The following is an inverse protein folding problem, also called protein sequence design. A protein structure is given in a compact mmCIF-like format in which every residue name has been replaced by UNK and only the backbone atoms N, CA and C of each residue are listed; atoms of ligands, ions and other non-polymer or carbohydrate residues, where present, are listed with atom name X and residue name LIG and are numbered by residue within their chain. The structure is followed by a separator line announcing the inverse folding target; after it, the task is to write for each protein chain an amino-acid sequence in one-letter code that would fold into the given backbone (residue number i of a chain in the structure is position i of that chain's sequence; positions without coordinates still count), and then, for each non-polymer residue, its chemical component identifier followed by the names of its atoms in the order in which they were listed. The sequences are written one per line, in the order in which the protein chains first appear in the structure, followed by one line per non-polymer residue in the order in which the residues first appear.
data_IF_790478179663
#
_entry.id   IF_790478179663
#
_cell.length_a   1.000
_cell.length_b   1.000
_cell.length_c   1.000
_cell.angle_alpha   90.00
_cell.angle_beta   90.00
_cell.angle_gamma   90.00
#
_symmetry.space_group_name_H-M   'P 1'
#
loop_
_entity.id
_entity.type
_entity.pdbx_description
1 polymer ?
#
# COMPACT_ATOMS: atom_id res chain seq x y z
N UNK A 1 4.24 4.66 4.05
CA UNK A 1 5.30 5.24 4.96
C UNK A 1 6.54 4.38 4.90
N UNK A 2 7.98 4.81 4.44
CA UNK A 2 8.64 3.57 4.78
C UNK A 2 9.43 3.63 5.93
N UNK A 3 9.36 3.02 7.20
CA UNK A 3 9.93 3.11 8.34
C UNK A 3 11.00 1.57 8.83
N UNK A 4 11.97 1.63 9.44
CA UNK A 4 12.87 0.78 9.95
C UNK A 4 12.54 0.14 11.11
N UNK A 5 11.69 -0.98 11.73
CA UNK A 5 11.96 -1.55 12.94
C UNK A 5 13.31 -2.15 13.32
N UNK A 6 14.00 -1.96 14.36
CA UNK A 6 15.60 -2.35 14.79
C UNK A 6 15.24 -3.05 15.76
N UNK A 7 14.09 -3.27 16.38
CA UNK A 7 13.88 -3.39 18.11
C UNK A 7 14.36 -2.66 19.09
N UNK A 8 14.09 -2.30 20.25
CA UNK A 8 14.49 -1.80 21.36
C UNK A 8 16.30 -2.08 21.96
N UNK A 9 16.31 -3.35 22.01
CA UNK A 9 17.70 -3.50 22.33
C UNK A 9 18.75 -2.75 21.04
N UNK A 10 18.61 -3.32 20.02
CA UNK A 10 19.43 -2.31 18.94
C UNK A 10 19.61 -1.08 18.91
N UNK A 11 18.28 -0.35 18.75
CA UNK A 11 17.51 1.08 19.35
C UNK A 11 18.43 1.82 20.28
N UNK A 12 18.69 0.84 21.13
CA UNK A 12 19.45 1.51 22.46
C UNK A 12 20.99 1.52 22.42
N UNK A 13 21.55 0.09 21.55
CA UNK A 13 22.68 0.75 21.37
C UNK A 13 23.30 1.64 20.99
N UNK A 14 22.37 2.11 19.89
CA UNK A 14 22.92 2.92 18.50
C UNK A 14 22.44 4.30 19.11
N UNK A 15 21.23 4.74 20.41
CA UNK A 15 21.19 5.44 21.35
C UNK A 15 22.56 6.00 22.04
N UNK A 16 22.77 4.71 23.03
CA UNK A 16 24.00 5.06 23.60
C UNK A 16 25.41 5.63 22.69
N UNK A 17 25.79 4.88 21.04
CA UNK A 17 26.84 5.33 20.44
C UNK A 17 26.45 6.73 20.04
N UNK A 18 25.32 7.44 20.04
CA UNK A 18 25.05 8.57 19.62
C UNK A 18 25.64 10.00 21.15
N UNK A 19 25.40 9.12 22.20
CA UNK A 19 25.51 9.58 23.47
C UNK A 19 27.19 10.10 23.56
N UNK A 20 27.98 9.01 23.33
CA UNK A 20 29.27 8.18 23.71
C UNK A 20 30.12 9.15 23.31
N UNK A 21 30.08 9.82 21.80
CA UNK A 21 30.97 10.24 20.67
C UNK A 21 30.83 12.11 21.39
N UNK A 22 31.42 12.75 22.31
CA UNK A 22 31.53 14.06 22.44
C UNK A 22 32.57 14.23 20.96
N UNK A 23 32.04 16.01 21.19
CA UNK A 23 32.64 16.23 20.09
C UNK A 23 34.20 17.07 20.66
N UNK A 24 35.20 16.37 20.24
CA UNK A 24 36.37 15.99 19.79
C UNK A 24 37.66 15.22 19.53
N UNK A 25 39.22 14.96 19.98
CA UNK A 25 39.34 14.12 19.66
C UNK A 25 39.29 13.07 20.98
N UNK A 26 38.99 11.21 20.20
CA UNK A 26 38.31 10.65 21.62
C UNK A 26 39.66 10.29 21.80
N UNK A 27 39.41 10.44 23.19
CA UNK A 27 40.52 9.60 23.86
C UNK A 27 41.06 8.44 23.97
N UNK A 28 42.35 7.55 24.25
CA UNK A 28 42.28 6.40 24.38
C UNK A 28 41.86 5.53 25.11
N UNK A 29 41.38 6.19 26.04
CA UNK A 29 40.00 5.20 27.17
C UNK A 29 38.85 5.26 26.12
N UNK A 30 38.12 6.35 25.84
CA UNK A 30 37.22 6.09 24.91
C UNK A 30 36.88 5.31 24.19
N UNK A 31 37.97 5.41 23.06
CA UNK A 31 38.10 4.23 21.94
C UNK A 31 38.38 3.22 22.72
N UNK A 32 38.72 2.59 22.93
CA UNK A 32 38.97 1.38 23.40
C UNK A 32 37.77 0.80 24.66
N UNK A 33 36.89 1.59 24.92
CA UNK A 33 35.60 1.32 25.94
C UNK A 33 34.78 1.12 24.40
N UNK A 34 34.22 2.50 23.31
CA UNK A 34 33.70 1.64 21.86
C UNK A 34 34.32 0.72 21.76
N UNK A 35 35.17 0.02 21.01
CA UNK A 35 35.80 -0.95 20.70
C UNK A 35 35.35 -2.34 21.17
N UNK A 36 35.33 -2.28 22.68
CA UNK A 36 34.64 -3.63 23.45
C UNK A 36 33.48 -3.32 23.70
N UNK A 37 32.65 -2.13 23.46
CA UNK A 37 31.29 -2.54 23.17
C UNK A 37 30.70 -2.16 22.14
N UNK A 38 31.08 -2.17 20.67
CA UNK A 38 31.01 -2.59 19.81
C UNK A 38 31.46 -4.47 19.24
N UNK A 39 32.29 -4.66 19.92
CA UNK A 39 32.38 -5.70 20.15
C UNK A 39 31.79 -6.75 20.60
N UNK A 40 31.02 -6.47 21.44
CA UNK A 40 29.88 -6.74 22.15
C UNK A 40 28.41 -7.09 21.46
N UNK A 41 28.30 -6.73 20.10
CA UNK A 41 27.50 -6.70 19.19
C UNK A 41 26.90 -8.88 19.41
N UNK A 42 25.71 -9.00 20.12
CA UNK A 42 25.72 -10.45 20.42
C UNK A 42 26.12 -11.10 19.05
N UNK A 43 26.75 -12.65 19.38
CA UNK A 43 26.63 -13.70 18.04
C UNK A 43 25.08 -13.75 18.23
N UNK A 44 24.39 -13.62 17.00
CA UNK A 44 22.98 -14.33 16.22
C UNK A 44 22.14 -14.75 17.82
N UNK A 45 21.49 -13.70 18.40
CA UNK A 45 20.43 -14.09 19.30
C UNK A 45 19.58 -14.92 18.67
N UNK A 46 19.08 -15.77 19.08
CA UNK A 46 17.76 -16.36 19.06
C UNK A 46 16.80 -15.06 18.72
N UNK A 47 15.70 -14.80 17.98
CA UNK A 47 15.03 -14.12 17.52
C UNK A 47 13.82 -13.80 18.20
N UNK A 48 14.24 -12.84 19.20
CA UNK A 48 13.70 -13.04 20.45
C UNK A 48 12.49 -11.13 20.31
N UNK A 49 13.23 -10.75 19.17
CA UNK A 49 12.28 -9.08 18.78
C UNK A 49 10.60 -9.13 18.73
N UNK A 50 10.42 -8.94 19.22
CA UNK A 50 8.77 -8.88 19.66
C UNK A 50 8.49 -8.64 17.86
N UNK A 51 7.96 -9.25 17.34
CA UNK A 51 7.68 -9.92 16.15
C UNK A 51 6.24 -8.51 15.26
N UNK A 52 7.21 -7.45 15.17
CA UNK A 52 6.33 -6.24 14.82
C UNK A 52 6.24 -6.34 13.02
N UNK A 53 4.97 -6.23 12.86
CA UNK A 53 4.67 -7.19 11.00
C UNK A 53 3.79 -6.13 10.61
N UNK A 54 4.33 -4.98 11.20
CA UNK A 54 3.14 -3.85 10.81
C UNK A 54 4.40 -2.89 10.05
N UNK A 55 5.93 -3.42 10.30
CA UNK A 55 6.71 -2.34 10.15
C UNK A 55 7.05 -2.84 7.81
N UNK A 56 7.40 -1.85 7.24
CA UNK A 56 7.66 -2.29 5.99
C UNK A 56 9.29 -2.45 6.16
N UNK A 57 9.88 -2.15 7.28
CA UNK A 57 11.33 -2.87 6.76
C UNK A 57 11.82 -3.09 8.27
N UNK A 58 12.07 -4.38 8.28
CA UNK A 58 12.24 -5.09 9.52
C UNK A 58 13.65 -5.61 9.72
N UNK A 59 14.59 -5.59 11.01
CA UNK A 59 15.52 -6.03 11.35
C UNK A 59 14.79 -7.37 12.11
N UNK A 60 15.45 -8.87 11.51
CA UNK A 60 15.43 -9.92 12.47
C UNK A 60 16.21 -11.04 13.09
N UNK A 61 17.04 -9.82 13.42
CA UNK A 61 18.31 -10.86 14.42
C UNK A 61 19.54 -10.59 12.92
N UNK A 62 19.63 -11.10 12.35
CA UNK A 62 20.40 -11.43 11.24
C UNK A 62 20.71 -10.83 9.69
N UNK A 63 19.48 -10.09 9.21
CA UNK A 63 19.07 -9.71 8.09
C UNK A 63 17.73 -8.53 8.35
N UNK A 64 17.33 -7.96 7.40
CA UNK A 64 16.54 -6.79 7.28
C UNK A 64 15.57 -7.67 6.29
N UNK A 65 13.82 -7.74 6.13
CA UNK A 65 12.92 -8.09 5.23
C UNK A 65 12.35 -7.12 5.44
N UNK A 66 11.97 -7.02 3.64
CA UNK A 66 11.52 -6.13 2.86
C UNK A 66 9.87 -6.30 2.68
N UNK A 67 8.55 -6.33 3.28
CA UNK A 67 7.32 -6.77 3.59
C UNK A 67 7.07 -5.76 3.06
N UNK A 68 6.91 -4.74 2.11
CA UNK A 68 6.08 -3.62 1.13
C UNK A 68 6.26 -4.28 -0.15
N UNK A 69 6.76 -5.35 -0.78
CA UNK A 69 6.27 -6.13 -1.67
C UNK A 69 5.24 -6.60 -1.39
N UNK A 70 4.46 -6.31 -2.89
CA UNK A 70 3.03 -7.36 -3.40
C UNK A 70 3.14 -8.80 -3.64
N UNK A 71 2.57 -9.60 -3.39
CA UNK A 71 2.57 -10.64 -3.75
C UNK A 71 3.02 -11.31 -5.23
N UNK A 72 2.02 -10.37 -6.30
CA UNK A 72 2.60 -10.66 -7.44
C UNK A 72 3.65 -9.48 -7.93
N UNK A 73 4.25 -9.06 -7.54
CA UNK A 73 5.58 -8.34 -7.97
C UNK A 73 6.80 -9.27 -8.34
N UNK A 74 7.15 -8.58 -9.30
CA UNK A 74 8.41 -9.39 -9.82
C UNK A 74 9.69 -8.77 -8.83
N UNK A 75 10.17 -9.48 -7.70
CA UNK A 75 11.02 -9.18 -6.62
C UNK A 75 11.77 -8.33 -7.32
N UNK A 76 12.83 -8.57 -8.62
CA UNK A 76 13.71 -7.78 -9.13
C UNK A 76 13.72 -6.18 -9.36
N UNK A 77 12.10 -5.46 -9.23
CA UNK A 77 11.68 -3.98 -8.94
C UNK A 77 12.33 -3.33 -8.09
N UNK A 78 12.06 -4.13 -6.90
CA UNK A 78 12.26 -4.01 -5.76
C UNK A 78 14.33 -4.17 -4.99
N UNK A 79 14.40 -5.23 -5.82
CA UNK A 79 15.76 -5.64 -5.57
C UNK A 79 16.81 -4.37 -6.03
N UNK A 80 16.38 -4.08 -7.28
CA UNK A 80 16.69 -3.17 -7.84
C UNK A 80 17.27 -1.54 -7.84
N UNK A 81 16.65 -1.40 -6.48
CA UNK A 81 16.26 -0.07 -5.91
C UNK A 81 17.11 -0.21 -5.02
N UNK A 82 16.62 -1.25 -3.91
CA UNK A 82 17.26 -1.59 -2.72
C UNK A 82 18.46 -1.60 -2.74
N UNK A 83 19.05 -2.55 -3.60
CA UNK A 83 20.47 -2.57 -4.05
C UNK A 83 20.89 -1.14 -4.56
N UNK A 84 20.52 -0.42 -5.20
CA UNK A 84 21.17 0.91 -6.04
C UNK A 84 21.39 2.01 -4.93
N UNK A 85 19.78 1.99 -3.83
CA UNK A 85 20.17 2.95 -2.86
C UNK A 85 21.60 2.51 -1.68
N UNK A 86 21.86 1.43 -1.24
CA UNK A 86 22.46 0.66 -0.54
C UNK A 86 23.71 1.32 -1.28
N UNK A 87 24.11 0.74 -2.66
CA UNK A 87 25.58 1.16 -2.83
C UNK A 87 25.72 2.61 -3.00
N UNK A 88 24.91 3.19 -3.44
CA UNK A 88 24.79 4.86 -3.62
C UNK A 88 25.40 5.34 -1.56
N UNK A 89 24.50 5.15 -0.86
CA UNK A 89 24.96 5.35 0.80
C UNK A 89 26.71 4.46 1.49
N UNK A 90 26.67 3.51 0.83
CA UNK A 90 28.39 3.17 0.81
C UNK A 90 29.76 4.04 0.23
N UNK A 91 29.20 4.24 -0.98
CA UNK A 91 29.69 5.29 -1.78
C UNK A 91 30.20 6.70 -1.04
N UNK A 92 28.58 6.69 -0.17
CA UNK A 92 28.53 8.35 0.40
C UNK A 92 29.25 8.05 1.55
N UNK A 93 29.24 6.93 2.34
CA UNK A 93 29.82 6.98 3.48
C UNK A 93 31.37 6.76 3.70
N UNK A 94 31.91 5.88 2.43
CA UNK A 94 33.27 5.81 2.21
C UNK A 94 34.08 7.54 1.68
N UNK A 95 33.18 8.29 0.69
CA UNK A 95 34.13 9.21 0.68
C UNK A 95 33.92 10.49 2.02
N UNK A 96 33.30 10.51 2.84
CA UNK A 96 32.61 10.93 4.21
C UNK A 96 33.87 10.61 5.00
N UNK A 97 34.45 9.18 5.06
CA UNK A 97 35.49 8.53 5.93
C UNK A 97 36.59 9.08 5.83
N UNK A 98 37.02 8.74 4.19
CA UNK A 98 38.20 9.40 3.51
C UNK A 98 38.56 10.65 3.82
N UNK A 99 37.27 11.62 3.59
CA UNK A 99 37.95 13.33 3.87
C UNK A 99 38.18 13.30 4.99
N UNK A 100 37.26 12.85 6.24
CA UNK A 100 38.17 13.02 7.50
C UNK A 100 39.33 12.30 7.92
N UNK A 101 39.59 11.12 7.12
CA UNK A 101 41.33 10.72 7.20
C UNK A 101 42.18 11.54 7.00
N UNK A 102 41.98 12.55 5.66
CA UNK A 102 42.74 13.76 5.22
C UNK A 102 42.66 14.50 5.88
N UNK A 103 41.53 15.32 6.55
CA UNK A 103 41.46 16.08 7.53
C UNK A 103 42.24 15.39 9.12
N UNK A 104 42.77 14.31 9.33
CA UNK A 104 44.04 13.90 10.20
C UNK A 104 43.41 13.17 10.85
N UNK A 105 42.10 13.02 10.96
CA UNK A 105 41.43 11.76 11.87
C UNK A 105 41.94 10.26 11.70
N UNK A 106 42.47 9.05 12.69
CA UNK A 106 42.61 8.16 12.55
C UNK A 106 41.62 7.55 12.36
N UNK A 107 41.65 5.96 11.01
CA UNK A 107 41.17 5.55 10.31
C UNK A 107 39.69 5.04 11.12
N UNK A 108 40.03 4.33 12.72
CA UNK A 108 39.13 4.06 13.26
C UNK A 108 38.02 5.02 13.78
N UNK A 109 38.55 6.22 14.09
CA UNK A 109 38.02 7.42 15.05
C UNK A 109 37.00 7.89 13.30
N UNK A 110 37.50 8.33 12.22
CA UNK A 110 36.99 8.94 11.55
C UNK A 110 35.26 7.99 11.32
N UNK A 111 35.99 6.50 10.81
CA UNK A 111 34.18 5.49 11.03
C UNK A 111 33.72 5.97 12.46
N UNK A 112 34.18 6.36 13.55
CA UNK A 112 32.74 6.14 14.42
C UNK A 112 31.93 7.63 14.83
N UNK A 113 32.97 8.41 14.14
CA UNK A 113 32.22 9.94 13.96
C UNK A 113 31.61 9.93 12.55
N UNK A 114 31.47 9.00 11.60
CA UNK A 114 30.62 9.24 10.21
C UNK A 114 29.18 8.03 10.90
N UNK A 115 29.76 7.22 11.52
CA UNK A 115 28.79 6.36 12.05
C UNK A 115 27.23 6.86 12.85
N UNK A 116 28.14 7.91 13.90
CA UNK A 116 27.25 8.63 14.44
C UNK A 116 26.56 9.36 14.29
N UNK A 117 26.87 10.44 13.05
CA UNK A 117 26.52 10.87 12.28
C UNK A 117 25.40 10.12 11.42
N UNK A 118 25.41 9.14 10.71
CA UNK A 118 24.45 8.22 10.34
C UNK A 118 23.26 7.88 11.35
N UNK A 119 23.27 7.42 12.70
CA UNK A 119 22.58 7.16 13.57
C UNK A 119 21.87 8.33 13.72
N UNK A 120 22.56 9.36 14.27
CA UNK A 120 21.17 10.98 14.21
C UNK A 120 20.61 11.06 13.07
N UNK A 121 21.24 11.14 11.79
CA UNK A 121 20.05 10.84 10.29
C UNK A 121 19.20 9.94 10.25
N UNK A 122 19.30 9.10 10.78
CA UNK A 122 17.95 8.01 10.48
C UNK A 122 17.63 8.00 11.64
N UNK A 123 17.26 8.64 12.51
CA UNK A 123 16.50 8.63 13.52
C UNK A 123 14.80 8.45 13.19
N UNK A 124 14.82 9.58 12.27
CA UNK A 124 13.10 9.81 11.38
C UNK A 124 12.64 8.64 11.12
N UNK A 125 13.73 7.47 10.73
CA UNK A 125 12.96 6.85 9.71
C UNK A 125 12.82 5.41 10.84
N UNK A 126 13.67 5.32 12.16
CA UNK A 126 13.13 4.30 13.14
C UNK A 126 11.93 4.52 13.91
N UNK A 127 11.39 3.53 13.63
CA UNK A 127 10.04 3.12 14.04
C UNK A 127 9.63 1.92 14.53
N UNK A 128 9.45 1.84 15.51
CA UNK A 128 9.07 0.52 16.78
C UNK A 128 7.93 0.23 17.27
N UNK A 129 6.48 1.25 16.68
CA UNK A 129 5.28 0.95 17.01
C UNK A 129 4.40 0.30 16.39
N UNK A 130 3.20 0.04 16.29
CA UNK A 130 2.30 -0.08 15.32
C UNK A 130 2.05 0.92 14.14
N UNK A 131 2.27 0.05 12.89
CA UNK A 131 3.17 1.17 11.33
C UNK A 131 1.40 0.67 10.50
N UNK A 132 0.00 0.40 11.40
CA UNK A 132 -1.04 0.52 10.67
C UNK A 132 -1.89 1.57 11.80
N UNK A 133 -1.77 2.12 12.51
CA UNK A 133 -2.43 3.10 13.47
C UNK A 133 -2.40 4.35 13.14
N UNK A 134 -3.42 5.17 12.75
CA UNK A 134 -3.68 6.62 12.72
C UNK A 134 -2.59 7.21 13.32
N UNK A 135 -2.65 6.96 14.35
CA UNK A 135 -0.85 7.70 15.11
C UNK A 135 0.30 7.74 15.16
N UNK A 136 0.42 6.68 13.54
CA UNK A 136 2.00 6.38 12.55
C UNK A 136 1.63 7.48 11.44
N UNK A 137 0.49 7.69 11.32
CA UNK A 137 0.30 8.44 9.96
C UNK A 137 0.70 9.92 10.42
N UNK A 138 0.26 10.26 10.96
CA UNK A 138 0.21 12.10 11.87
C UNK A 138 1.94 11.83 12.85
N UNK A 139 2.32 11.00 13.28
CA UNK A 139 3.30 11.29 13.88
C UNK A 139 4.82 11.37 12.25
N UNK A 140 4.37 9.89 11.23
CA UNK A 140 5.44 10.09 10.17
C UNK A 140 5.35 11.38 9.46
N UNK A 141 4.50 12.11 9.39
CA UNK A 141 4.40 13.54 8.63
C UNK A 141 4.95 14.20 9.55
N UNK A 142 5.28 14.65 10.91
CA UNK A 142 5.55 15.17 11.45
C UNK A 142 6.97 15.26 11.87
N UNK A 143 7.76 13.84 11.44
CA UNK A 143 8.82 13.42 11.03
C UNK A 143 9.59 13.41 9.76
N UNK A 144 8.51 14.32 8.79
CA UNK A 144 9.05 14.64 7.19
C UNK A 144 8.88 12.78 6.33
N UNK A 145 8.42 12.39 6.61
CA UNK A 145 7.75 10.87 5.68
C UNK A 145 6.88 11.13 5.13
N UNK A 146 7.52 10.27 3.61
CA UNK A 146 6.48 10.59 2.37
C UNK A 146 5.66 9.40 2.80
N UNK A 147 4.04 9.75 2.54
CA UNK A 147 2.93 9.08 2.78
C UNK A 147 2.28 9.06 1.22
N UNK A 148 2.40 8.47 0.28
CA UNK A 148 1.75 8.02 -1.03
C UNK A 148 0.75 7.19 -0.78
N UNK A 149 -0.05 7.61 -1.09
CA UNK A 149 -2.21 6.28 -0.95
C UNK A 149 -2.26 5.82 -2.41
N UNK A 150 -1.78 6.11 -3.49
CA UNK A 150 -1.98 5.89 -4.70
C UNK A 150 -1.46 5.52 -5.64
N UNK A 151 -1.06 4.87 -6.43
CA UNK A 151 0.24 4.33 -7.16
C UNK A 151 -0.30 5.43 -8.05
N UNK A 152 -0.82 6.19 -8.63
CA UNK A 152 -0.03 7.65 -10.06
C UNK A 152 0.56 8.03 -8.80
N UNK A 153 0.45 9.11 -8.31
CA UNK A 153 0.72 9.93 -7.15
C UNK A 153 1.99 9.25 -6.75
N UNK A 154 2.49 7.90 -6.46
CA UNK A 154 3.61 7.54 -5.99
C UNK A 154 4.79 7.17 -7.29
N UNK A 155 4.21 7.40 -8.56
CA UNK A 155 4.65 6.88 -9.33
C UNK A 155 5.95 8.43 -10.00
N UNK A 156 5.01 9.23 -9.76
CA UNK A 156 5.93 10.60 -10.07
C UNK A 156 7.01 10.92 -9.19
N UNK A 157 7.33 10.29 -8.19
CA UNK A 157 8.72 10.35 -7.35
C UNK A 157 9.74 10.00 -8.26
N UNK A 158 9.54 9.14 -9.54
CA UNK A 158 11.05 8.93 -10.29
C UNK A 158 11.27 10.37 -11.50
N UNK A 159 10.35 11.02 -11.25
CA UNK A 159 10.81 12.08 -12.06
C UNK A 159 12.25 13.24 -11.26
N UNK A 160 11.85 12.91 -10.28
CA UNK A 160 13.11 13.59 -9.13
C UNK A 160 14.06 13.78 -9.27
N UNK A 161 14.71 14.80 -9.85
CA UNK A 161 15.94 14.68 -10.10
C UNK A 161 17.34 14.17 -9.45
N UNK A 162 17.14 14.30 -8.10
CA UNK A 162 17.84 13.50 -6.96
C UNK A 162 17.57 11.94 -7.27
N UNK A 163 16.49 11.35 -7.56
CA UNK A 163 16.32 10.30 -7.88
C UNK A 163 16.78 9.18 -9.45
N UNK A 164 16.58 10.24 -10.56
CA UNK A 164 17.50 10.25 -11.56
C UNK A 164 18.90 10.56 -11.31
N UNK A 165 19.69 11.25 -10.73
CA UNK A 165 21.09 11.03 -10.81
C UNK A 165 21.47 10.52 -9.93
N UNK A 166 20.95 9.22 -8.80
CA UNK A 166 21.65 8.11 -8.14
C UNK A 166 21.63 6.97 -9.27
N UNK A 167 20.92 6.91 -10.38
CA UNK A 167 20.97 5.52 -11.02
C UNK A 167 21.52 5.85 -12.60
N UNK A 168 21.93 7.18 -12.90
CA UNK A 168 22.74 7.45 -13.85
C UNK A 168 24.01 7.59 -13.04
N UNK A 169 24.45 8.26 -11.97
CA UNK A 169 25.79 7.98 -10.94
C UNK A 169 26.20 6.67 -10.86
N UNK A 170 25.38 5.84 -10.73
CA UNK A 170 25.44 4.27 -10.71
C UNK A 170 25.66 3.49 -11.78
N UNK A 171 25.25 3.85 -12.91
CA UNK A 171 25.01 3.29 -14.16
C UNK A 171 24.19 2.31 -14.05
N UNK A 172 23.03 2.17 -13.46
CA UNK A 172 21.65 1.72 -13.78
C UNK A 172 20.71 1.52 -14.33
N UNK A 173 20.83 3.23 -15.15
CA UNK A 173 19.57 3.50 -15.56
C UNK A 173 20.12 4.71 -16.31
N UNK A 174 19.59 5.03 -17.21
CA UNK A 174 19.16 6.64 -18.09
C UNK A 174 18.37 7.52 -17.60
N UNK A 175 18.15 8.41 -17.60
CA UNK A 175 17.27 9.19 -17.33
C UNK A 175 16.38 8.49 -18.52
N UNK A 176 16.04 8.19 -19.26
CA UNK A 176 14.89 8.18 -20.47
C UNK A 176 15.11 6.14 -20.12
N UNK A 177 15.49 5.70 -19.73
CA UNK A 177 14.80 4.43 -18.99
C UNK A 177 14.37 4.45 -18.40
N UNK A 178 14.74 5.30 -16.81
CA UNK A 178 13.33 6.04 -15.98
C UNK A 178 12.10 6.47 -16.71
N UNK A 179 12.20 7.15 -17.41
CA UNK A 179 10.85 7.73 -18.18
C UNK A 179 10.55 6.51 -18.23
N UNK A 180 10.62 5.89 -19.42
CA UNK A 180 10.17 4.49 -20.40
C UNK A 180 9.53 3.62 -19.02
N UNK A 181 10.19 3.25 -17.90
CA UNK A 181 9.36 2.71 -16.55
C UNK A 181 8.65 3.24 -16.18
N UNK A 182 8.54 4.67 -16.17
CA UNK A 182 7.31 5.20 -15.28
C UNK A 182 5.94 4.84 -16.31
N UNK A 183 6.26 5.14 -17.59
CA UNK A 183 5.55 5.34 -18.60
C UNK A 183 4.79 3.86 -18.33
N UNK A 184 5.53 2.61 -18.78
CA UNK A 184 4.76 1.35 -18.39
C UNK A 184 4.23 1.45 -17.48
N UNK A 185 4.62 1.45 -15.94
CA UNK A 185 3.91 1.63 -15.10
C UNK A 185 2.23 2.56 -14.74
N UNK A 186 2.56 3.20 -15.30
CA UNK A 186 0.98 3.69 -15.69
C UNK A 186 0.10 3.31 -16.47
N UNK A 187 0.89 2.66 -17.62
CA UNK A 187 0.10 1.75 -18.73
C UNK A 187 -0.70 0.70 -17.83
N UNK A 188 0.38 0.00 -17.09
CA UNK A 188 -0.40 -1.28 -16.51
C UNK A 188 -1.44 -1.10 -15.39
N UNK A 189 -1.37 0.41 -15.05
CA UNK A 189 -1.83 0.34 -14.03
C UNK A 189 -3.70 0.93 -14.62
N UNK A 190 -3.40 2.01 -15.61
CA UNK A 190 -4.98 2.44 -16.65
C UNK A 190 -5.18 1.27 -17.02
N UNK A 191 -4.72 -0.10 -17.28
CA UNK A 191 -5.11 -0.95 -17.99
C UNK A 191 -5.47 -1.76 -17.13
N UNK A 192 -4.85 -2.21 -15.98
CA UNK A 192 -6.00 -3.15 -15.06
C UNK A 192 -7.11 -2.63 -14.43
N UNK A 193 -6.88 -1.11 -14.14
CA UNK A 193 -8.62 -0.51 -13.55
C UNK A 193 -9.60 -0.49 -14.78
N UNK A 194 -9.20 -0.55 -16.31
CA UNK A 194 -9.61 -0.19 -17.13
C UNK A 194 -10.66 -1.65 -17.55
N UNK A 195 -10.04 -2.61 -17.20
CA UNK A 195 -10.45 -4.22 -17.21
C UNK A 195 -10.75 -4.31 -15.82
N UNK A 196 -10.62 -3.91 -14.71
CA UNK A 196 -12.22 -3.71 -13.71
C UNK A 196 -12.93 -3.41 -13.98
N UNK A 197 -13.11 -2.01 -14.22
CA UNK A 197 -14.40 -1.24 -14.78
C UNK A 197 -15.26 -1.92 -15.52
N UNK A 198 -14.54 -2.27 -16.70
CA UNK A 198 -14.97 -3.02 -17.81
C UNK A 198 -16.24 -4.62 -17.08
N UNK A 199 -15.12 -5.12 -15.96
CA UNK A 199 -15.82 -6.53 -15.98
C UNK A 199 -16.61 -5.90 -14.60
N UNK A 200 -16.81 -5.60 -13.67
CA UNK A 200 -18.05 -4.65 -12.79
C UNK A 200 -18.85 -4.02 -13.78
N UNK A 201 -18.95 -3.79 -15.01
CA UNK A 201 -20.14 -3.17 -15.38
C UNK A 201 -20.46 -4.36 -16.20
N UNK A 202 -20.42 -5.53 -16.94
CA UNK A 202 -20.69 -6.57 -17.49
C UNK A 202 -21.23 -6.76 -16.36
N UNK A 203 -20.35 -7.97 -15.28
CA UNK A 203 -21.14 -8.71 -14.44
C UNK A 203 -22.58 -8.09 -13.74
N UNK A 204 -22.62 -6.52 -13.55
CA UNK A 204 -23.23 -5.87 -12.79
C UNK A 204 -24.50 -5.99 -13.81
N UNK A 205 -24.47 -5.48 -14.92
CA UNK A 205 -25.75 -5.49 -15.94
C UNK A 205 -26.22 -7.02 -16.81
N UNK A 206 -25.32 -8.14 -16.65
CA UNK A 206 -25.63 -8.93 -17.50
C UNK A 206 -26.19 -10.03 -16.36
N UNK A 207 -25.13 -9.83 -14.90
CA UNK A 207 -25.56 -11.15 -14.58
C UNK A 207 -26.71 -10.66 -13.25
N UNK A 208 -25.79 -9.93 -12.53
CA UNK A 208 -26.39 -9.73 -10.96
C UNK A 208 -28.13 -8.85 -11.50
N UNK A 209 -28.27 -8.00 -12.52
CA UNK A 209 -29.12 -7.27 -12.23
C UNK A 209 -30.54 -8.04 -13.27
N UNK A 210 -30.39 -8.94 -14.26
CA UNK A 210 -31.23 -9.82 -14.32
C UNK A 210 -31.76 -11.30 -13.17
N UNK A 211 -31.14 -12.06 -12.59
CA UNK A 211 -30.91 -12.57 -11.11
C UNK A 211 -32.22 -11.69 -10.13
N UNK A 212 -31.63 -10.10 -9.88
CA UNK A 212 -32.72 -9.54 -9.03
C UNK A 212 -33.96 -9.65 -9.42
N UNK A 213 -33.87 -9.01 -10.78
CA UNK A 213 -35.46 -8.65 -11.46
C UNK A 213 -36.15 -9.93 -11.34
N UNK A 214 -35.24 -11.02 -11.55
CA UNK A 214 -36.23 -12.23 -11.93
C UNK A 214 -36.67 -12.57 -10.24
N UNK A 215 -35.78 -12.63 -9.30
CA UNK A 215 -36.12 -12.42 -8.29
C UNK A 215 -37.26 -11.83 -7.59
N UNK A 216 -37.45 -10.13 -7.87
CA UNK A 216 -38.37 -8.99 -7.77
C UNK A 216 -39.84 -9.37 -7.76
N UNK A 217 -39.77 -9.97 -9.80
CA UNK A 217 -40.53 -10.21 -9.71
C UNK A 217 -41.81 -11.92 -9.24
N UNK A 218 -40.78 -12.71 -8.43
CA UNK A 218 -41.61 -13.81 -8.28
C UNK A 218 -41.97 -13.12 -6.32
N UNK A 219 -41.01 -12.02 -5.90
CA UNK A 219 -41.68 -11.57 -4.76
C UNK A 219 -43.20 -10.57 -4.65
N UNK A 220 -43.14 -9.82 -6.15
CA UNK A 220 -44.54 -9.22 -6.96
C UNK A 220 -45.59 -10.02 -7.56
N UNK A 221 -45.08 -11.42 -7.77
CA UNK A 221 -46.59 -12.16 -8.20
C UNK A 221 -46.84 -12.64 -6.38
N UNK A 222 -46.01 -13.29 -5.87
CA UNK A 222 -46.52 -13.29 -4.36
C UNK A 222 -47.22 -12.50 -3.22
N UNK A 223 -46.95 -11.46 -3.49
CA UNK A 223 -47.64 -9.69 -2.90
C UNK A 223 -49.35 -9.79 -3.90
N UNK A 224 -49.32 -9.99 -4.60
CA UNK A 224 -50.13 -9.78 -5.50
C UNK A 224 -51.19 -11.13 -5.30
N UNK A 225 -50.87 -12.20 -5.20
CA UNK A 225 -51.76 -13.06 -5.03
C UNK A 225 -52.07 -13.20 -3.51
N UNK A 226 -51.20 -12.70 -2.57
CA UNK A 226 -52.08 -12.21 -1.33
C UNK A 226 -53.42 -11.50 -1.08
N UNK A 227 -52.93 -10.35 -1.78
CA UNK A 227 -53.60 -9.39 -2.26
C UNK A 227 -55.50 -9.98 -2.88
N UNK A 228 -55.03 -11.14 -3.88
CA UNK A 228 -56.46 -11.58 -4.74
C UNK A 228 -57.16 -12.54 -3.48
N UNK A 229 -56.37 -13.07 -2.55
CA UNK A 229 -56.89 -14.01 -2.14
C UNK A 229 -57.66 -13.50 -0.40
N UNK A 230 -56.77 -12.38 0.01
CA UNK A 230 -57.10 -12.02 1.36
C UNK A 230 -58.01 -10.12 1.10
N UNK A 231 -58.14 -9.86 0.25
CA UNK A 231 -58.73 -8.93 -0.18
C UNK A 231 -58.31 -7.28 0.74
N UNK A 232 -59.13 -7.15 1.60
CA UNK A 232 -58.74 -6.13 2.69
C UNK A 232 -57.18 -6.05 3.46
N UNK A 233 -57.28 -7.66 3.53
CA UNK A 233 -56.13 -7.83 4.56
C UNK A 233 -54.66 -8.11 4.00
N UNK A 234 -54.74 -8.11 2.53
CA UNK A 234 -53.41 -8.19 1.58
C UNK A 234 -52.51 -7.43 1.88
N UNK A 235 -52.92 -6.13 2.49
CA UNK A 235 -51.72 -5.02 2.93
C UNK A 235 -51.11 -5.82 4.21
N UNK A 236 -51.74 -5.92 5.03
CA UNK A 236 -51.20 -6.17 6.60
C UNK A 236 -50.37 -7.64 6.47
N UNK A 237 -50.80 -8.21 5.41
CA UNK A 237 -50.37 -9.88 5.61
C UNK A 237 -48.72 -9.67 4.34
N UNK A 238 -48.89 -9.08 3.67
CA UNK A 238 -47.45 -8.87 2.72
C UNK A 238 -46.79 -7.29 3.07
N UNK A 239 -46.91 -7.40 4.06
CA UNK A 239 -45.98 -6.18 4.50
C UNK A 239 -44.43 -6.25 4.29
N UNK A 240 -44.15 -7.50 4.75
CA UNK A 240 -42.76 -7.72 4.61
C UNK A 240 -42.29 -7.76 3.32
N UNK A 241 -42.65 -8.58 2.78
CA UNK A 241 -42.43 -8.92 0.76
C UNK A 241 -42.87 -7.57 0.56
N UNK A 242 -43.46 -6.22 0.43
CA UNK A 242 -42.99 -5.42 0.02
C UNK A 242 -42.22 -4.56 0.66
N UNK A 243 -41.79 -4.38 1.85
CA UNK A 243 -40.89 -4.16 2.52
C UNK A 243 -39.32 -4.39 1.48
N UNK A 244 -38.97 -5.87 1.65
CA UNK A 244 -37.94 -6.37 0.60
C UNK A 244 -38.04 -5.71 -0.91
N UNK A 245 -39.41 -5.88 -1.99
CA UNK A 245 -39.22 -5.24 -2.62
C UNK A 245 -38.53 -3.97 -3.23
N UNK A 246 -39.12 -3.05 -1.87
CA UNK A 246 -38.53 -1.87 -1.74
C UNK A 246 -36.77 -1.44 -1.93
N UNK A 247 -36.42 -2.12 -0.75
CA UNK A 247 -34.84 -2.34 -0.61
C UNK A 247 -34.13 -3.08 -1.58
N UNK A 248 -34.76 -4.21 -2.10
CA UNK A 248 -34.49 -4.54 -3.82
C UNK A 248 -33.97 -3.23 -5.16
N UNK A 249 -35.36 -2.60 -4.91
CA UNK A 249 -35.34 -2.24 -5.74
C UNK A 249 -34.54 -0.46 -5.85
N UNK A 250 -34.37 -0.22 -4.37
CA UNK A 250 -33.35 1.06 -4.07
C UNK A 250 -31.69 0.26 -4.58
N UNK A 251 -31.60 -0.47 -3.89
CA UNK A 251 -29.94 -1.19 -4.48
C UNK A 251 -30.29 -1.12 -5.73
N UNK A 252 -31.11 -1.97 -6.48
CA UNK A 252 -30.96 -2.05 -8.17
C UNK A 252 -30.79 -0.76 -8.20
N UNK A 253 -31.58 -0.12 -8.42
CA UNK A 253 -31.62 1.37 -8.90
C UNK A 253 -30.14 2.29 -8.85
N UNK A 254 -29.65 2.22 -7.63
CA UNK A 254 -28.53 2.90 -7.26
C UNK A 254 -27.39 2.35 -8.09
N UNK A 255 -27.66 1.09 -7.99
CA UNK A 255 -25.99 0.13 -8.76
C UNK A 255 -25.89 0.76 -9.83
N UNK A 256 -27.00 0.64 -10.91
CA UNK A 256 -27.39 0.39 -11.93
C UNK A 256 -27.14 2.32 -12.77
N UNK A 257 -27.38 3.24 -11.69
CA UNK A 257 -26.75 4.17 -11.86
C UNK A 257 -25.40 4.64 -11.81
N UNK A 258 -24.68 4.22 -10.49
CA UNK A 258 -23.21 4.30 -10.42
C UNK A 258 -22.68 3.43 -11.57
N UNK A 259 -23.02 2.31 -12.46
CA UNK A 259 -22.42 1.77 -13.29
C UNK A 259 -22.48 2.95 -14.44
N UNK A 260 -23.43 3.68 -14.97
CA UNK A 260 -23.69 4.15 -15.74
C UNK A 260 -22.67 5.62 -15.83
N UNK A 261 -22.70 6.14 -14.27
CA UNK A 261 -21.65 7.44 -14.08
C UNK A 261 -20.35 6.34 -14.44
N UNK A 262 -19.57 5.62 -14.08
CA UNK A 262 -18.37 5.09 -13.97
C UNK A 262 -18.03 5.12 -15.55
N UNK A 263 -19.23 3.95 -16.32
CA UNK A 263 -18.87 4.12 -17.76
C UNK A 263 -19.08 5.25 -18.40
N UNK A 264 -19.24 6.23 -18.13
CA UNK A 264 -19.22 7.84 -18.90
C UNK A 264 -18.02 8.74 -18.32
N UNK A 265 -17.77 7.97 -17.01
CA UNK A 265 -16.09 8.55 -16.61
C UNK A 265 -14.87 7.92 -17.09
N UNK A 266 -15.34 6.43 -17.55
CA UNK A 266 -14.60 5.62 -18.55
C UNK A 266 -14.35 6.68 -19.31
N UNK A 267 -15.29 6.75 -20.19
CA UNK A 267 -15.27 7.07 -21.65
C UNK A 267 -14.20 8.43 -21.68
N UNK A 268 -14.55 9.05 -20.42
CA UNK A 268 -13.91 10.46 -20.73
C UNK A 268 -12.51 10.30 -20.33
N UNK A 269 -12.03 9.30 -19.30
CA UNK A 269 -10.50 9.04 -18.98
C UNK A 269 -9.78 8.64 -20.34
N UNK A 270 -10.66 7.42 -21.17
CA UNK A 270 -9.84 7.18 -21.90
C UNK A 270 -9.54 8.29 -23.19
N UNK A 271 -10.38 9.25 -23.26
CA UNK A 271 -9.78 10.42 -24.03
C UNK A 271 -8.55 10.97 -24.15
N UNK A 272 -7.87 11.14 -22.83
CA UNK A 272 -6.85 11.76 -22.28
C UNK A 272 -5.42 11.37 -22.99
N UNK A 273 -4.43 11.82 -23.74
CA UNK A 273 -3.70 11.60 -24.58
C UNK A 273 -2.38 11.15 -23.18
N UNK A 274 -2.21 12.05 -22.44
CA UNK A 274 -1.18 11.53 -21.80
C UNK A 274 -1.32 10.34 -20.86
N UNK A 275 -0.60 9.66 -20.32
CA UNK A 275 -0.93 7.97 -19.96
C UNK A 275 -0.78 8.67 -18.32
N UNK A 276 -0.45 9.55 -17.94
CA UNK A 276 0.10 9.96 -16.19
C UNK A 276 -1.49 10.63 -16.17
N UNK A 277 -1.78 11.46 -17.25
CA UNK A 277 -3.20 12.12 -16.76
C UNK A 277 -4.41 11.35 -16.86
N UNK A 278 -4.23 10.35 -17.78
CA UNK A 278 -4.64 9.22 -17.53
C UNK A 278 -5.44 7.97 -16.31
N UNK A 279 -3.99 8.30 -15.76
CA UNK A 279 -3.46 6.96 -14.72
C UNK A 279 -3.96 8.29 -13.48
N UNK A 280 -4.16 8.92 -13.10
CA UNK A 280 -4.68 10.45 -12.84
C UNK A 280 -6.65 10.27 -12.08
N UNK A 281 -6.78 10.33 -13.60
CA UNK A 281 -7.92 10.38 -13.94
C UNK A 281 -8.61 8.77 -13.71
N UNK A 282 -8.24 8.07 -13.97
CA UNK A 282 -8.45 6.62 -13.54
C UNK A 282 -8.23 6.31 -11.99
N UNK A 283 -7.80 7.00 -11.11
CA UNK A 283 -7.54 6.93 -9.71
C UNK A 283 -8.61 7.64 -9.24
N UNK A 284 -9.16 8.74 -9.59
CA UNK A 284 -9.71 10.05 -8.73
C UNK A 284 -11.21 9.77 -9.39
N UNK A 285 -11.28 9.63 -10.88
CA UNK A 285 -13.08 9.60 -11.44
C UNK A 285 -13.03 8.20 -11.44
N UNK A 286 -12.75 7.12 -11.95
CA UNK A 286 -13.23 6.13 -12.42
C UNK A 286 -13.40 4.74 -11.12
N UNK A 287 -12.06 4.91 -10.22
CA UNK A 287 -11.75 3.74 -9.06
C UNK A 287 -12.86 3.67 -8.18
N UNK A 288 -13.28 5.50 -7.94
CA UNK A 288 -14.26 5.69 -6.79
C UNK A 288 -15.58 4.98 -6.87
N UNK A 289 -16.17 4.44 -8.29
CA UNK A 289 -17.33 3.78 -8.17
C UNK A 289 -16.91 2.29 -7.92
N UNK A 290 -15.78 1.56 -7.52
CA UNK A 290 -15.97 0.48 -7.21
C UNK A 290 -16.41 -0.21 -5.95
N UNK A 291 -15.91 0.44 -5.56
CA UNK A 291 -16.60 0.01 -3.93
C UNK A 291 -18.36 0.14 -3.58
N UNK A 292 -18.33 1.36 -4.13
CA UNK A 292 -20.01 2.02 -4.35
C UNK A 292 -20.80 0.84 -5.25
N UNK A 293 -20.44 0.51 -6.16
CA UNK A 293 -20.88 -0.66 -7.17
C UNK A 293 -21.30 -1.49 -6.34
N UNK A 294 -20.18 -2.24 -5.25
CA UNK A 294 -20.00 -3.49 -4.57
C UNK A 294 -21.03 -3.43 -3.54
N UNK A 295 -20.58 -2.14 -2.76
CA UNK A 295 -21.39 -2.27 -1.43
C UNK A 295 -23.00 -2.24 -2.09
N UNK A 296 -23.76 -1.97 -2.99
CA UNK A 296 -24.90 -2.60 -3.34
C UNK A 296 -24.96 -4.16 -4.45
N UNK A 297 -24.23 -4.39 -5.02
CA UNK A 297 -23.92 -5.60 -5.20
C UNK A 297 -24.14 -7.35 -3.57
N UNK A 298 -23.46 -6.58 -3.06
CA UNK A 298 -22.90 -6.97 -1.71
C UNK A 298 -24.79 -6.88 -1.07
N UNK A 299 -25.36 -6.12 -0.74
CA UNK A 299 -26.44 -5.87 -0.19
C UNK A 299 -27.53 -6.55 -0.88
N UNK A 300 -27.62 -6.75 -2.67
CA UNK A 300 -28.19 -7.73 -3.25
C UNK A 300 -28.20 -9.15 -3.18
N UNK A 301 -26.86 -9.33 -2.35
CA UNK A 301 -26.61 -11.07 -2.30
C UNK A 301 -27.34 -11.31 -1.11
N UNK A 302 -27.38 -10.57 -0.04
CA UNK A 302 -28.23 -10.72 1.23
C UNK A 302 -29.73 -10.74 0.82
N UNK A 303 -30.26 -10.57 -0.16
CA UNK A 303 -31.97 -9.92 -0.66
C UNK A 303 -32.10 -10.73 -1.35
N UNK A 304 -31.50 -11.29 -2.13
CA UNK A 304 -31.74 -12.10 -3.41
C UNK A 304 -31.66 -13.85 -2.63
N UNK A 305 -32.64 -14.81 -3.68
CA UNK A 305 -32.51 -16.07 -3.08
C UNK A 305 -31.28 -16.78 -3.43
N UNK A 306 -30.59 -17.25 -2.61
CA UNK A 306 -29.04 -18.40 -3.15
C UNK A 306 -29.23 -18.83 -4.30
N UNK A 307 -30.33 -19.41 -4.74
CA UNK A 307 -30.46 -20.57 -5.68
C UNK A 307 -30.16 -19.53 -7.64
N UNK A 308 -30.69 -18.47 -6.86
CA UNK A 308 -30.96 -17.52 -8.10
C UNK A 308 -29.64 -16.48 -8.24
N UNK A 309 -28.38 -16.56 -7.04
CA UNK A 309 -27.85 -15.65 -7.31
C UNK A 309 -26.87 -16.05 -8.29
N UNK A 310 -25.95 -15.69 -9.29
CA UNK A 310 -25.59 -15.78 -10.15
C UNK A 310 -23.94 -16.33 -9.92
N UNK A 311 -23.23 -15.94 -8.74
CA UNK A 311 -22.25 -15.65 -8.10
C UNK A 311 -21.86 -16.57 -7.28
N UNK A 312 -20.55 -17.37 -7.46
CA UNK A 312 -19.93 -17.82 -5.86
C UNK A 312 -19.99 -17.15 -4.73
N UNK A 313 -20.96 -17.43 -3.60
CA UNK A 313 -20.51 -16.82 -2.19
C UNK A 313 -19.29 -16.55 -2.01
N UNK A 314 -18.76 -15.98 -1.40
CA UNK A 314 -17.34 -16.03 -0.23
C UNK A 314 -17.19 -17.01 0.85
N UNK A 315 -18.65 -17.57 1.40
CA UNK A 315 -18.41 -19.28 1.81
C UNK A 315 -18.16 -20.33 1.21
N UNK A 316 -18.79 -20.21 0.20
CA UNK A 316 -18.28 -21.28 -1.02
C UNK A 316 -17.02 -20.94 -1.03
N UNK A 317 -16.98 -20.08 -2.13
CA UNK A 317 -14.94 -19.92 -2.38
C UNK A 317 -13.94 -20.05 -1.33
N UNK A 318 -14.44 -19.87 0.19
CA UNK A 318 -13.34 -20.43 0.99
C UNK A 318 -13.27 -21.26 1.78
N UNK A 319 -14.44 -22.45 1.68
CA UNK A 319 -14.88 -23.21 2.77
C UNK A 319 -15.13 -24.23 1.85
N UNK A 320 -15.64 -24.14 1.26
CA UNK A 320 -16.57 -25.63 0.06
C UNK A 320 -15.48 -25.93 -1.27
N UNK A 321 -15.31 -27.60 -1.13
CA UNK A 321 -14.36 -27.83 -1.74
C UNK A 321 -15.06 -28.57 -2.94
#
# INVERSE_FOLDING_TARGET
IISAFIGSHLSSILDDIELSVKAGKMSPELKTELKLNIGKIPQIMMDNTDRNRTSPFAFTGNKFEFRAVGSSANCSKSMIVLNTIMANQLRIFKGKVDARIEAGDSKDEAILKELQQMIIDSKKIRFEGNGYGDEWVKEAEARGLNNFKDTPRSLDIWDEERIVKIFEELNIFTKREIEARKEIDFENYVHKLQIEARLIGDLTQNHIIPAVINYQNKLIQNVQGLHAILGSNGASASKAQTELITKISEHLNTMKTLCDEMLEARKIANKIESIEEKAVAYCDDVKIYFDQIRYHADKLELLVDDELWPLPKFREILFTK
#
